data_IF_410460334768
#
_entry.id   IF_410460334768
#
_cell.length_a   1.000
_cell.length_b   1.000
_cell.length_c   1.000
_cell.angle_alpha   90.00
_cell.angle_beta   90.00
_cell.angle_gamma   90.00
#
_symmetry.space_group_name_H-M   'P 1'
#
loop_
_entity.id
_entity.type
_entity.pdbx_description
1 polymer ?
#
# COMPACT_ATOMS: atom_id res chain seq x y z
N UNK A 1 14.05 -1.90 -0.41
CA UNK A 1 13.57 -1.04 -0.49
C UNK A 1 11.89 -0.60 -0.28
N UNK A 2 11.51 -0.05 -0.18
CA UNK A 2 10.28 0.50 -0.22
C UNK A 2 9.42 1.75 -0.61
N UNK A 3 8.19 1.35 -0.69
CA UNK A 3 7.18 2.59 -1.15
C UNK A 3 6.20 3.35 -0.72
N UNK A 4 5.77 4.61 -0.88
CA UNK A 4 4.80 5.40 -0.16
C UNK A 4 3.51 4.59 -0.19
N UNK A 5 2.51 5.09 0.16
CA UNK A 5 0.71 4.71 0.48
C UNK A 5 0.69 5.20 -1.24
N UNK A 6 1.04 6.05 -1.83
CA UNK A 6 0.63 6.56 -2.94
C UNK A 6 1.58 5.69 -4.40
N UNK A 7 2.23 4.37 -4.09
CA UNK A 7 2.85 3.73 -5.44
C UNK A 7 1.59 3.23 -5.91
N UNK A 8 1.54 2.71 -7.40
CA UNK A 8 0.27 2.20 -7.99
C UNK A 8 0.24 0.80 -6.87
N UNK A 9 1.39 -0.04 -6.72
CA UNK A 9 0.87 -1.45 -5.61
C UNK A 9 0.28 -1.59 -4.42
N UNK A 10 0.71 -0.24 -3.93
CA UNK A 10 0.21 0.45 -2.22
C UNK A 10 -1.52 0.82 -2.63
N UNK A 11 -1.21 1.57 -3.37
CA UNK A 11 -2.96 2.44 -4.13
C UNK A 11 -4.01 0.75 -4.53
N UNK A 12 -3.45 0.32 -5.16
CA UNK A 12 -4.34 -0.96 -5.36
C UNK A 12 -4.57 -1.97 -4.17
N UNK A 13 -3.27 -1.65 -3.27
CA UNK A 13 -3.67 -2.91 -1.75
C UNK A 13 -4.41 -2.28 -1.44
N UNK A 14 -4.06 -0.84 -0.95
CA UNK A 14 -5.46 0.09 -0.02
C UNK A 14 -6.94 0.19 -1.16
N UNK A 15 -7.00 0.06 -1.59
CA UNK A 15 -8.39 0.16 -2.42
C UNK A 15 -8.95 -1.45 -2.12
N UNK A 16 -8.15 -2.32 -2.20
CA UNK A 16 -8.65 -3.88 -1.90
C UNK A 16 -8.96 -4.15 -0.43
N UNK A 17 -8.03 -3.34 0.24
CA UNK A 17 -8.18 -3.42 1.64
C UNK A 17 -9.80 -2.64 2.01
N UNK A 18 -9.89 -1.49 1.73
CA UNK A 18 -10.77 -0.45 2.07
C UNK A 18 -12.18 -1.40 1.37
N UNK A 19 -11.81 -1.87 0.22
CA UNK A 19 -13.42 -2.88 0.30
C UNK A 19 -13.62 -3.90 0.90
N UNK A 20 -12.43 -4.45 1.66
CA UNK A 20 -12.50 -5.65 2.64
C UNK A 20 -13.23 -5.05 3.72
N UNK A 21 -12.91 -4.23 4.56
CA UNK A 21 -13.40 -3.09 6.01
C UNK A 21 -14.49 -2.77 5.71
N UNK A 22 -15.39 -2.55 4.26
CA UNK A 22 -16.68 -2.16 4.30
C UNK A 22 -17.23 -3.28 4.00
N UNK A 23 -17.13 -4.69 3.97
CA UNK A 23 -17.41 -5.55 3.82
C UNK A 23 -17.66 -5.75 4.73
N UNK A 24 -16.57 -6.34 5.70
CA UNK A 24 -16.83 -6.57 7.03
C UNK A 24 -17.63 -5.82 7.83
N UNK A 25 -17.42 -4.51 8.01
CA UNK A 25 -17.85 -3.52 8.84
C UNK A 25 -19.78 -3.80 8.71
N UNK A 26 -20.33 -4.21 7.59
CA UNK A 26 -21.70 -4.43 7.09
C UNK A 26 -21.74 -6.07 7.71
N UNK A 27 -21.10 -6.88 7.62
CA UNK A 27 -21.33 -8.63 7.38
C UNK A 27 -20.44 -9.10 7.96
N UNK A 28 -19.81 -9.50 8.95
CA UNK A 28 -18.52 -9.91 9.42
C UNK A 28 -18.15 -11.27 9.11
N UNK A 29 -18.92 -11.73 8.38
CA UNK A 29 -18.92 -13.29 7.91
C UNK A 29 -18.36 -13.26 6.04
N UNK A 30 -18.09 -11.92 5.98
CA UNK A 30 -18.07 -11.86 4.54
C UNK A 30 -16.78 -12.32 3.85
N UNK A 31 -17.13 -13.32 2.54
CA UNK A 31 -15.99 -13.62 1.69
C UNK A 31 -15.79 -12.46 0.77
N UNK A 32 -14.40 -12.15 0.85
CA UNK A 32 -14.06 -11.31 0.23
C UNK A 32 -12.97 -11.43 -0.65
N UNK A 33 -12.29 -11.52 -2.01
CA UNK A 33 -11.51 -12.01 -2.70
C UNK A 33 -11.79 -11.09 -4.05
N UNK A 34 -10.85 -9.52 -3.67
CA UNK A 34 -10.96 -8.49 -4.44
C UNK A 34 -9.78 -8.13 -4.71
N UNK A 35 -9.28 -8.26 -5.92
CA UNK A 35 -7.94 -7.72 -6.90
C UNK A 35 -8.21 -6.15 -6.99
N UNK A 36 -7.43 -5.77 -6.94
CA UNK A 36 -7.23 -4.45 -7.80
C UNK A 36 -5.76 -3.57 -8.92
N UNK A 37 -6.06 -3.43 -10.07
CA UNK A 37 -5.24 -2.79 -10.88
C UNK A 37 -5.71 -1.43 -10.95
N UNK A 38 -4.29 -0.34 -10.74
CA UNK A 38 -4.06 0.86 -10.53
C UNK A 38 -3.17 0.86 -11.59
N UNK A 39 -3.88 2.56 -12.93
CA UNK A 39 -2.33 2.80 -13.53
C UNK A 39 -2.88 4.20 -13.84
N UNK A 40 -1.96 5.14 -14.28
CA UNK A 40 -2.78 6.44 -14.69
C UNK A 40 -4.29 7.14 -15.03
N UNK A 41 -4.95 7.66 -14.43
CA UNK A 41 -6.57 7.87 -14.41
C UNK A 41 -7.15 6.47 -14.36
N UNK A 42 -6.81 5.67 -14.02
CA UNK A 42 -7.62 4.32 -14.07
C UNK A 42 -7.12 3.33 -12.77
N UNK A 43 -8.39 2.88 -12.26
CA UNK A 43 -8.42 1.59 -10.77
C UNK A 43 -9.73 0.83 -11.81
N UNK A 44 -9.12 -0.53 -11.70
CA UNK A 44 -9.92 -1.69 -11.84
C UNK A 44 -9.77 -2.31 -11.04
N UNK A 45 -11.35 -2.81 -10.51
CA UNK A 45 -11.59 -3.78 -9.47
C UNK A 45 -12.27 -5.01 -9.48
N UNK A 46 -11.41 -6.13 -9.51
CA UNK A 46 -12.18 -6.97 -10.29
C UNK A 46 -11.90 -9.03 -8.69
N UNK A 47 -12.62 -9.76 -9.41
CA UNK A 47 -12.99 -10.37 -8.19
C UNK A 47 -14.22 -11.08 -7.54
N UNK A 48 -14.19 -11.78 -6.42
CA UNK A 48 -15.62 -12.52 -6.25
C UNK A 48 -15.96 -12.30 -5.00
N UNK A 49 -17.15 -11.58 -4.28
CA UNK A 49 -17.44 -11.07 -3.26
C UNK A 49 -18.68 -12.12 -2.37
N UNK A 50 -18.51 -12.88 -1.45
CA UNK A 50 -20.06 -13.37 -0.99
C UNK A 50 -20.31 -12.84 0.48
N UNK A 51 -21.45 -11.85 0.22
CA UNK A 51 -21.89 -11.00 1.64
C UNK A 51 -23.73 -10.89 1.67
N UNK A 52 -23.99 -10.60 2.89
CA UNK A 52 -25.25 -9.84 3.32
C UNK A 52 -25.09 -8.41 3.11
N UNK A 53 -24.41 -7.84 2.73
CA UNK A 53 -24.21 -6.75 2.94
C UNK A 53 -23.84 -5.47 1.59
N UNK A 54 -24.36 -4.67 1.05
CA UNK A 54 -24.32 -4.47 -0.22
C UNK A 54 -23.50 -2.87 0.04
N UNK A 55 -22.09 -2.73 -0.88
CA UNK A 55 -21.46 -1.24 -0.57
C UNK A 55 -21.59 -1.28 -1.83
N UNK A 56 -21.27 0.72 -2.14
CA UNK A 56 -21.25 1.41 -3.24
C UNK A 56 -19.59 1.42 -3.52
N UNK A 57 -19.12 0.56 -4.13
CA UNK A 57 -17.58 0.02 -4.25
C UNK A 57 -16.67 1.45 -4.92
N UNK A 58 -17.57 1.98 -5.76
CA UNK A 58 -16.94 3.24 -6.64
C UNK A 58 -17.11 4.09 -5.80
N UNK A 59 -17.65 4.67 -4.62
CA UNK A 59 -17.65 5.36 -3.43
C UNK A 59 -16.40 5.03 -2.19
N UNK A 60 -16.39 3.68 -2.06
CA UNK A 60 -14.97 3.30 -1.32
C UNK A 60 -13.76 3.11 -2.05
N UNK A 61 -13.55 2.65 -3.25
CA UNK A 61 -12.30 3.12 -4.23
C UNK A 61 -12.15 4.88 -4.56
N UNK A 62 -13.04 5.73 -4.87
CA UNK A 62 -12.68 7.41 -4.86
C UNK A 62 -12.08 7.71 -3.23
N UNK A 63 -12.48 7.16 -2.44
CA UNK A 63 -12.93 7.22 -0.94
C UNK A 63 -11.29 7.16 -0.75
N UNK A 64 -11.13 5.85 -0.67
CA UNK A 64 -8.93 5.24 -0.71
C UNK A 64 -8.45 6.00 -1.39
N UNK A 65 -8.40 6.49 -2.38
CA UNK A 65 -7.67 7.36 -3.46
C UNK A 65 -7.44 8.70 -2.71
N UNK A 66 -8.48 9.28 -2.68
CA UNK A 66 -8.53 10.70 -2.22
C UNK A 66 -8.03 10.61 -0.75
N UNK A 67 -7.65 9.96 0.28
CA UNK A 67 -7.44 9.60 1.51
C UNK A 67 -5.91 9.43 1.51
N UNK A 68 -5.53 9.15 0.40
CA UNK A 68 -3.95 8.87 -0.04
C UNK A 68 -3.80 10.08 -0.25
N UNK A 69 -4.21 10.86 -1.13
CA UNK A 69 -3.75 12.50 -1.36
C UNK A 69 -4.28 12.43 -2.99
N UNK A 70 -4.34 11.72 -3.63
CA UNK A 70 -4.85 12.47 -5.15
C UNK A 70 -6.03 12.78 -5.45
N UNK A 71 -5.56 14.24 -5.33
CA UNK A 71 -7.12 15.02 -5.49
C UNK A 71 -6.61 16.27 -6.65
N UNK A 72 -5.93 16.01 -7.63
CA UNK A 72 -5.44 16.47 -8.67
C UNK A 72 -5.07 15.72 -9.92
N UNK A 73 -5.58 16.60 -11.20
CA UNK A 73 -5.10 15.89 -12.35
C UNK A 73 -3.59 16.00 -12.66
N UNK A 74 -3.08 16.84 -12.67
CA UNK A 74 -1.59 17.23 -12.18
C UNK A 74 -0.35 16.25 -11.55
N UNK A 75 -1.46 15.41 -11.05
CA UNK A 75 -0.94 13.99 -10.02
C UNK A 75 -0.65 13.05 -11.32
N UNK A 76 -1.26 13.19 -12.05
CA UNK A 76 -1.42 12.38 -13.03
C UNK A 76 -2.77 11.02 -12.59
N UNK A 77 -3.08 11.32 -11.41
CA UNK A 77 -4.26 10.56 -10.77
C UNK A 77 -5.20 11.51 -9.94
N UNK A 78 -6.45 11.53 -10.22
CA UNK A 78 -7.41 12.18 -9.25
C UNK A 78 -8.36 11.01 -8.91
N UNK A 79 -9.29 11.07 -7.81
CA UNK A 79 -9.96 10.66 -7.07
C UNK A 79 -11.45 11.10 -7.26
N UNK A 80 -11.36 12.24 -8.00
CA UNK A 80 -12.78 12.69 -8.82
C UNK A 80 -12.86 12.42 -10.12
N UNK A 81 -11.90 12.03 -11.29
CA UNK A 81 -11.99 12.17 -12.66
C UNK A 81 -11.60 10.94 -12.70
N UNK A 82 -10.56 9.48 -11.99
CA UNK A 82 -10.53 8.37 -12.38
C UNK A 82 -11.52 7.76 -13.20
N UNK A 83 -11.43 6.99 -13.68
CA UNK A 83 -11.84 5.86 -14.45
C UNK A 83 -12.12 4.69 -13.59
N UNK A 84 -13.12 4.44 -12.58
CA UNK A 84 -13.09 2.94 -11.93
C UNK A 84 -13.87 2.06 -12.38
N UNK A 85 -13.28 0.82 -12.91
CA UNK A 85 -14.05 0.48 -13.34
C UNK A 85 -14.55 -1.23 -12.61
N UNK A 86 -15.50 -1.78 -12.15
CA UNK A 86 -15.96 -2.99 -11.33
C UNK A 86 -16.43 -4.15 -12.38
N UNK A 87 -15.70 -5.19 -11.28
CA UNK A 87 -15.86 -6.46 -12.24
C UNK A 87 -15.94 -7.36 -11.06
N UNK A 88 -16.88 -7.41 -10.23
CA UNK A 88 -17.10 -8.28 -9.31
C UNK A 88 -18.17 -8.99 -9.45
N UNK A 89 -17.89 -10.28 -9.19
CA UNK A 89 -19.25 -11.58 -9.35
C UNK A 89 -19.60 -11.86 -7.70
N UNK A 90 -20.56 -12.87 -7.44
CA UNK A 90 -20.59 -14.06 -6.87
C UNK A 90 -19.47 -15.17 -6.79
N UNK A 91 -18.86 -15.67 -5.55
CA UNK A 91 -17.95 -16.54 -5.55
C UNK A 91 -19.12 -18.28 -6.09
N UNK A 92 -17.78 -18.24 -6.80
CA UNK A 92 -18.72 -19.84 -7.39
C UNK A 92 -18.98 -21.17 -6.62
N UNK A 93 -20.37 -21.48 -7.21
CA UNK A 93 -20.84 -22.68 -5.96
C UNK A 93 -19.36 -23.87 -5.46
N UNK A 94 -19.13 -23.91 -6.80
CA UNK A 94 -17.63 -25.12 -6.61
C UNK A 94 -16.66 -24.54 -5.15
N UNK A 95 -16.43 -23.50 -5.39
CA UNK A 95 -15.52 -23.05 -4.29
C UNK A 95 -16.35 -23.00 -2.85
N UNK A 96 -17.14 -22.09 -2.66
CA UNK A 96 -18.12 -22.33 -1.81
C UNK A 96 -18.35 -23.30 -0.99
N UNK A 97 -18.23 -24.69 -1.82
CA UNK A 97 -19.01 -25.84 -0.83
C UNK A 97 -17.85 -26.25 0.61
N UNK A 98 -16.81 -25.71 -0.33
CA UNK A 98 -15.39 -26.25 0.54
C UNK A 98 -14.82 -24.99 1.77
N UNK A 99 -16.11 -23.69 1.59
CA UNK A 99 -15.52 -22.49 2.80
C UNK A 99 -16.79 -22.23 3.35
N UNK A 100 -17.99 -22.57 3.14
CA UNK A 100 -18.81 -22.44 3.62
C UNK A 100 -19.09 -23.56 4.59
N UNK A 101 -19.29 -22.86 6.34
CA UNK A 101 -19.91 -23.78 7.48
C UNK A 101 -21.16 -25.06 6.62
N UNK A 102 -21.09 -25.89 6.71
CA UNK A 102 -21.99 -26.68 7.19
C UNK A 102 -22.58 -26.83 5.51
N UNK A 103 -21.81 -26.63 4.73
CA UNK A 103 -22.29 -26.57 2.80
C UNK A 103 -21.73 -27.62 2.21
N UNK A 104 -20.50 -28.53 2.87
CA UNK A 104 -19.60 -29.26 2.71
C UNK A 104 -19.38 -30.48 3.26
N UNK A 105 -18.53 -30.84 2.49
CA UNK A 105 -17.71 -32.51 3.67
C UNK A 105 -17.47 -32.24 4.73
N UNK A 106 -17.03 -30.67 5.84
CA UNK A 106 -16.58 -30.46 6.93
C UNK A 106 -17.60 -28.90 7.41
N UNK A 107 -17.88 -29.60 8.49
CA UNK A 107 -19.04 -28.96 9.75
C UNK A 107 -18.43 -27.36 9.59
N UNK A 108 -17.23 -27.02 9.47
CA UNK A 108 -16.53 -25.62 9.94
C UNK A 108 -16.00 -25.13 8.37
N UNK A 109 -15.73 -23.88 8.59
CA UNK A 109 -15.31 -23.08 7.83
C UNK A 109 -14.20 -23.56 7.57
N UNK A 110 -14.09 -24.12 6.02
CA UNK A 110 -12.33 -23.53 5.64
C UNK A 110 -11.84 -22.39 5.12
N UNK A 111 -10.68 -22.65 5.25
CA UNK A 111 -9.43 -21.49 4.45
C UNK A 111 -10.29 -21.59 2.83
N UNK A 112 -10.42 -20.05 3.39
CA UNK A 112 -10.88 -19.58 1.60
C UNK A 112 -9.36 -20.15 0.44
N UNK A 113 -8.12 -20.61 0.97
CA UNK A 113 -7.60 -21.06 0.13
C UNK A 113 -6.20 -21.90 0.39
N UNK A 114 -5.47 -22.99 -0.22
CA UNK A 114 -4.28 -23.18 -0.08
C UNK A 114 -3.05 -22.70 0.64
N UNK A 115 -2.57 -22.59 1.40
CA UNK A 115 -1.19 -21.71 1.94
C UNK A 115 -0.16 -22.34 2.79
N UNK A 116 1.39 -21.74 2.23
CA UNK A 116 2.73 -21.99 3.00
C UNK A 116 2.74 -20.50 3.41
N UNK A 117 3.10 -20.66 4.78
CA UNK A 117 4.20 -19.56 5.55
C UNK A 117 5.48 -19.53 5.80
N UNK A 118 6.06 -18.50 5.45
CA UNK A 118 7.76 -18.39 5.40
C UNK A 118 8.22 -17.46 6.87
N UNK A 119 8.54 -17.42 7.44
CA UNK A 119 8.87 -16.38 8.83
C UNK A 119 10.34 -16.49 9.07
N UNK A 120 10.73 -14.75 8.88
CA UNK A 120 12.56 -14.32 9.45
C UNK A 120 12.36 -13.50 10.10
N UNK A 121 13.46 -13.63 11.62
CA UNK A 121 13.43 -12.52 12.44
C UNK A 121 14.44 -12.63 12.33
N UNK A 122 15.11 -11.40 13.07
CA UNK A 122 16.81 -11.22 12.88
C UNK A 122 16.82 -9.72 14.11
N UNK A 123 18.23 -9.94 14.89
CA UNK A 123 18.36 -8.57 16.17
C UNK A 123 19.25 -7.42 15.59
N UNK A 124 18.61 -7.06 13.96
CA UNK A 124 19.56 -5.61 13.47
C UNK A 124 18.96 -4.79 13.76
N UNK A 125 17.38 -5.34 14.44
CA UNK A 125 16.78 -3.76 14.99
C UNK A 125 16.10 -4.33 16.08
N UNK A 126 15.42 -2.91 16.81
CA UNK A 126 14.39 -3.25 17.95
C UNK A 126 13.02 -3.89 17.41
N UNK A 127 12.82 -3.95 16.37
CA UNK A 127 11.71 -4.66 15.55
C UNK A 127 12.12 -5.86 15.43
N UNK A 128 13.14 -6.76 15.44
CA UNK A 128 13.31 -8.09 14.51
C UNK A 128 13.27 -7.80 13.25
N UNK A 129 12.97 -7.30 12.41
CA UNK A 129 13.27 -6.84 11.08
C UNK A 129 15.04 -6.89 10.62
N UNK A 130 15.34 -7.24 9.69
CA UNK A 130 16.64 -7.20 8.53
C UNK A 130 16.90 -5.31 8.24
N UNK A 131 17.88 -4.81 8.96
CA UNK A 131 17.87 -3.26 8.75
C UNK A 131 17.59 -2.45 7.80
N UNK A 132 18.31 -3.30 6.69
CA UNK A 132 17.99 -2.75 5.30
C UNK A 132 16.10 -2.50 4.83
N UNK A 133 15.54 -3.10 5.37
CA UNK A 133 13.81 -3.26 4.68
C UNK A 133 13.55 -2.42 5.88
N UNK A 134 13.87 -2.36 7.05
CA UNK A 134 13.55 -1.49 8.11
C UNK A 134 13.72 0.01 8.30
N UNK A 135 14.62 0.52 7.70
CA UNK A 135 15.65 1.66 7.17
C UNK A 135 14.44 2.29 5.86
N UNK A 136 14.48 1.09 4.68
CA UNK A 136 13.61 1.62 3.97
C UNK A 136 12.33 2.16 4.27
N UNK A 137 11.52 1.39 4.93
CA UNK A 137 10.35 1.72 5.08
C UNK A 137 9.79 3.15 6.81
N UNK A 138 10.83 3.21 6.94
CA UNK A 138 11.62 4.73 7.61
C UNK A 138 11.50 5.66 7.03
N UNK A 139 12.37 5.51 5.90
CA UNK A 139 11.97 6.30 4.90
C UNK A 139 10.83 6.91 4.31
N UNK A 140 10.23 6.31 3.46
CA UNK A 140 8.65 5.96 2.74
C UNK A 140 7.82 7.08 4.35
N UNK A 141 8.28 6.35 4.99
CA UNK A 141 6.94 6.79 6.42
C UNK A 141 7.00 8.34 6.22
N UNK A 142 8.67 8.96 6.31
CA UNK A 142 9.12 9.85 6.46
C UNK A 142 8.48 10.96 5.22
N UNK A 143 8.69 10.15 3.90
CA UNK A 143 8.22 11.01 2.57
C UNK A 143 6.78 11.47 2.69
N UNK A 144 6.00 10.52 3.53
CA UNK A 144 4.24 10.41 3.29
C UNK A 144 4.33 11.46 4.31
N UNK A 145 4.56 11.67 6.04
CA UNK A 145 4.31 12.66 7.03
C UNK A 145 5.15 14.38 6.39
N UNK A 146 6.33 13.95 5.68
CA UNK A 146 6.64 15.16 5.11
C UNK A 146 5.62 15.81 4.07
N UNK A 147 5.06 15.31 3.36
CA UNK A 147 3.90 15.63 2.32
C UNK A 147 2.66 15.82 3.04
N UNK A 148 1.83 15.20 3.94
CA UNK A 148 0.69 15.19 4.89
C UNK A 148 0.83 16.48 5.73
N UNK A 149 1.98 16.45 6.19
CA UNK A 149 2.29 18.01 7.13
C UNK A 149 2.36 18.98 6.69
N UNK A 150 2.73 18.96 4.97
CA UNK A 150 3.35 20.48 4.49
C UNK A 150 4.70 20.77 4.41
N UNK A 151 5.24 19.88 4.87
CA UNK A 151 6.68 20.51 5.18
C UNK A 151 7.34 20.23 3.88
N UNK A 152 6.95 19.84 2.89
CA UNK A 152 7.21 20.08 1.82
C UNK A 152 6.24 20.13 0.92
N UNK A 153 5.53 21.37 0.28
CA UNK A 153 4.43 21.19 -0.22
C UNK A 153 3.38 20.79 -1.52
N UNK A 154 5.33 20.88 -2.30
CA UNK A 154 5.34 20.16 -3.85
C UNK A 154 5.75 18.63 -3.76
N UNK A 155 5.36 17.77 -2.96
CA UNK A 155 5.87 16.54 -3.01
C UNK A 155 4.28 15.88 -3.23
N UNK A 156 4.02 15.29 -4.02
CA UNK A 156 3.12 14.26 -4.87
C UNK A 156 2.92 12.27 -4.08
N UNK A 157 1.64 11.94 -3.77
CA UNK A 157 1.90 11.20 -3.21
C UNK A 157 2.85 9.93 -3.58
N UNK A 158 2.84 9.81 -4.63
CA UNK A 158 3.70 8.77 -5.05
C UNK A 158 5.49 8.45 -4.67
N UNK A 159 6.01 7.73 -4.10
CA UNK A 159 7.64 7.86 -3.53
C UNK A 159 8.10 6.54 -3.72
N UNK A 160 9.42 6.57 -3.66
CA UNK A 160 9.82 5.19 -3.22
C UNK A 160 11.71 5.12 -2.78
N UNK A 161 11.81 4.63 -1.73
CA UNK A 161 13.03 4.41 -1.11
C UNK A 161 13.88 3.10 -1.57
N UNK A 162 15.58 3.14 -1.85
CA UNK A 162 16.35 2.20 -1.20
C UNK A 162 17.30 2.41 -0.80
N UNK A 163 17.58 1.51 0.33
CA UNK A 163 19.17 1.94 1.44
C UNK A 163 20.24 0.64 1.29
N UNK A 164 21.21 0.74 0.80
CA UNK A 164 22.12 -0.04 0.67
C UNK A 164 22.75 0.14 2.27
N UNK A 165 23.33 -1.00 3.05
CA UNK A 165 24.04 -0.85 4.33
C UNK A 165 25.35 -1.76 3.87
N UNK A 166 26.12 -1.34 4.40
CA UNK A 166 27.47 -2.10 4.50
C UNK A 166 27.45 -2.78 6.22
N UNK A 167 28.12 -4.11 5.94
CA UNK A 167 27.75 -5.06 6.92
C UNK A 167 29.46 -5.77 7.36
N UNK A 168 29.71 -5.75 8.78
CA UNK A 168 30.89 -6.34 9.72
C UNK A 168 30.18 -6.95 10.25
N UNK A 169 31.17 -8.31 10.00
CA UNK A 169 30.98 -9.44 11.18
C UNK A 169 29.45 -9.76 11.41
N UNK A 170 28.64 -9.46 10.50
CA UNK A 170 27.40 -9.91 10.10
C UNK A 170 26.27 -8.95 10.77
N UNK A 171 26.65 -7.48 11.02
CA UNK A 171 25.78 -6.55 12.00
C UNK A 171 25.82 -5.37 11.07
N UNK A 172 25.02 -4.78 10.42
CA UNK A 172 25.27 -3.50 9.92
C UNK A 172 25.35 -2.46 10.94
N UNK A 173 26.77 -1.97 9.85
CA UNK A 173 27.59 -0.46 10.17
C UNK A 173 27.46 0.86 9.83
N UNK A 174 26.84 0.97 8.56
CA UNK A 174 26.40 2.23 8.33
C UNK A 174 25.76 2.77 6.62
N UNK A 175 24.86 3.08 6.50
CA UNK A 175 24.38 3.63 4.92
C UNK A 175 25.31 3.64 4.18
N UNK A 176 25.62 3.01 2.99
CA UNK A 176 26.63 3.39 2.32
C UNK A 176 26.23 4.11 1.07
N UNK A 177 24.37 3.68 0.83
CA UNK A 177 23.80 4.11 -0.59
C UNK A 177 22.59 4.61 0.11
N UNK A 178 21.43 5.39 -0.41
CA UNK A 178 20.38 5.60 -0.09
C UNK A 178 19.91 6.47 -1.52
N UNK A 179 18.70 5.93 -1.71
CA UNK A 179 18.51 6.59 -3.39
C UNK A 179 16.80 6.72 -2.96
N UNK A 180 16.48 8.04 -3.23
CA UNK A 180 14.80 8.49 -3.04
C UNK A 180 14.34 8.65 -4.56
N UNK A 181 13.25 8.52 -4.73
CA UNK A 181 12.30 9.08 -6.32
C UNK A 181 11.35 9.22 -5.47
N UNK A 182 10.66 10.71 -5.70
CA UNK A 182 9.82 11.07 -5.53
C UNK A 182 8.69 11.87 -6.20
N UNK A 183 7.92 11.89 -6.61
CA UNK A 183 6.75 12.49 -7.33
C UNK A 183 6.19 13.75 -7.23
N UNK A 184 6.81 14.76 -7.81
CA UNK A 184 6.99 16.76 -7.22
C UNK A 184 5.93 17.25 -8.34
N UNK A 185 5.93 18.57 -8.09
CA UNK A 185 5.30 19.49 -8.74
C UNK A 185 6.39 19.87 -9.81
N UNK A 186 6.40 19.77 -11.14
CA UNK A 186 6.90 19.69 -12.57
C UNK A 186 7.50 21.26 -12.59
N UNK A 187 7.75 22.55 -11.78
CA UNK A 187 8.07 23.88 -11.80
C UNK A 187 9.67 23.74 -10.61
N UNK A 188 9.72 22.56 -10.19
CA UNK A 188 10.62 22.26 -9.16
C UNK A 188 11.99 22.10 -9.32
N UNK A 189 12.81 23.33 -9.17
CA UNK A 189 14.52 22.59 -9.34
C UNK A 189 14.74 21.49 -8.63
N UNK A 190 15.62 20.43 -9.36
CA UNK A 190 15.72 19.62 -9.07
C UNK A 190 17.08 19.49 -7.60
N UNK A 191 17.66 20.68 -7.39
CA UNK A 191 18.76 20.81 -6.36
C UNK A 191 17.89 21.24 -5.31
N UNK A 192 16.99 21.98 -5.53
CA UNK A 192 15.96 22.04 -4.35
C UNK A 192 15.15 20.51 -3.18
N UNK A 193 14.70 19.50 -4.77
CA UNK A 193 14.41 18.69 -4.41
C UNK A 193 15.48 17.96 -3.75
N UNK A 194 16.58 17.65 -4.04
CA UNK A 194 18.03 17.13 -3.55
C UNK A 194 18.13 17.61 -1.89
N UNK A 195 18.19 19.01 -1.44
CA UNK A 195 18.30 19.66 -0.27
C UNK A 195 16.89 19.24 0.73
N UNK A 196 15.40 19.38 0.21
CA UNK A 196 14.88 18.83 1.39
C UNK A 196 14.84 17.37 1.48
N UNK A 197 15.07 16.73 0.85
CA UNK A 197 15.26 15.39 0.99
C UNK A 197 16.45 14.87 1.67
N UNK A 198 17.30 15.27 1.66
CA UNK A 198 18.37 15.72 2.58
C UNK A 198 17.90 16.10 3.85
N UNK A 199 17.34 17.02 3.82
CA UNK A 199 16.93 17.67 5.19
C UNK A 199 15.98 16.96 6.13
N UNK A 200 14.96 17.09 4.95
CA UNK A 200 13.49 16.56 5.75
C UNK A 200 13.11 15.45 5.84
N UNK A 201 14.14 14.37 5.00
CA UNK A 201 13.67 12.65 4.99
C UNK A 201 15.03 12.01 5.55
N UNK A 202 16.26 12.04 4.91
CA UNK A 202 17.30 11.22 5.18
C UNK A 202 17.78 11.65 6.53
N UNK A 203 18.00 13.01 6.56
CA UNK A 203 19.04 13.51 8.17
C UNK A 203 17.85 13.28 9.40
N UNK A 204 16.59 13.51 9.07
CA UNK A 204 15.43 12.94 9.95
C UNK A 204 15.36 11.55 10.82
N UNK A 205 15.82 10.65 9.67
CA UNK A 205 15.37 9.20 9.97
C UNK A 205 16.87 8.23 10.05
N UNK A 206 17.82 8.97 9.46
CA UNK A 206 19.08 7.99 9.64
C UNK A 206 20.09 8.56 11.12
N UNK A 207 20.13 7.83 11.37
CA UNK A 207 21.61 8.42 12.55
C UNK A 207 22.92 8.82 11.77
N UNK A 208 23.67 9.67 12.48
CA UNK A 208 24.17 10.35 12.03
C UNK A 208 25.28 9.92 11.74
#
# INVERSE_FOLDING_TARGET
>A
ESVTEGHPDKVSDRISDAILDAMLAGDPTSRVACETLTSTGVAVVAGEITSATEVDIEAVVRGAIRDIGYTSDKMGYDAATCDVQVRLDSQSPDISQGVTAGAGLHRDQGAGDQGMMFGYACRETDTLMPAPIYWAHRLTERLTEVRKRGIVDYFYPDGKSQITLAYEDGQPVHADTVVIAQQHADDVEHAKIVEDVREHVIGAVLPP
#
